data_IF_948601537968
#
_entry.id   IF_948601537968
#
_cell.length_a   1.000
_cell.length_b   1.000
_cell.length_c   1.000
_cell.angle_alpha   90.00
_cell.angle_beta   90.00
_cell.angle_gamma   90.00
#
_symmetry.space_group_name_H-M   'P 1'
#
loop_
_entity.id
_entity.type
_entity.pdbx_description
1 polymer ?
#
# COMPACT_ATOMS: atom_id res chain seq x y z
N UNK A 1 49.73 -39.52 38.61
CA UNK A 1 49.97 -38.26 38.25
C UNK A 1 49.54 -37.88 36.42
N UNK A 2 49.82 -39.03 35.42
CA UNK A 2 50.01 -38.56 34.25
C UNK A 2 48.65 -38.54 33.91
N UNK A 3 47.36 -39.21 34.36
CA UNK A 3 46.26 -39.19 33.99
C UNK A 3 45.09 -37.76 34.11
N UNK A 4 45.63 -36.62 35.31
CA UNK A 4 45.12 -35.79 35.44
C UNK A 4 45.58 -34.74 34.82
N UNK A 5 46.83 -34.34 33.93
CA UNK A 5 47.90 -33.78 33.27
C UNK A 5 46.81 -33.92 32.24
N UNK A 6 46.78 -35.12 31.27
CA UNK A 6 46.04 -34.84 30.08
C UNK A 6 44.41 -34.41 30.15
N UNK A 7 43.77 -35.12 31.15
CA UNK A 7 42.23 -34.52 30.98
C UNK A 7 42.10 -32.95 31.10
N UNK A 8 43.08 -32.22 32.46
CA UNK A 8 43.37 -30.52 32.18
C UNK A 8 43.51 -29.79 31.15
N UNK A 9 44.53 -30.66 29.87
CA UNK A 9 44.87 -29.69 28.90
C UNK A 9 43.61 -30.20 27.80
N UNK A 10 43.06 -31.18 28.08
CA UNK A 10 41.39 -31.65 27.32
C UNK A 10 40.78 -30.57 27.30
N UNK A 11 40.11 -30.20 28.43
CA UNK A 11 39.32 -29.23 29.11
C UNK A 11 39.80 -27.93 28.57
N UNK A 12 41.03 -27.41 28.79
CA UNK A 12 41.48 -26.73 28.69
C UNK A 12 41.13 -25.86 26.96
N UNK A 13 41.15 -26.82 25.83
CA UNK A 13 41.82 -26.86 24.71
C UNK A 13 40.38 -27.11 24.00
N UNK A 14 39.24 -27.61 24.79
CA UNK A 14 37.19 -28.06 24.61
C UNK A 14 37.22 -26.01 25.20
N UNK A 15 37.15 -25.71 26.34
CA UNK A 15 36.98 -24.22 26.81
C UNK A 15 37.75 -23.25 25.93
N UNK A 16 38.98 -23.26 25.48
CA UNK A 16 39.16 -22.34 24.35
C UNK A 16 39.01 -22.62 22.80
N UNK A 17 38.47 -23.57 22.61
CA UNK A 17 37.64 -24.08 21.29
C UNK A 17 36.52 -23.49 21.57
N UNK A 18 35.00 -23.81 22.70
CA UNK A 18 33.87 -23.17 23.41
C UNK A 18 34.15 -21.67 22.97
N UNK A 19 35.12 -21.07 23.59
CA UNK A 19 35.47 -19.65 23.56
C UNK A 19 35.74 -18.73 22.08
N UNK A 20 36.53 -19.65 20.79
CA UNK A 20 36.50 -19.36 19.90
C UNK A 20 35.23 -19.75 18.98
N UNK A 21 34.19 -20.71 19.18
CA UNK A 21 33.37 -21.34 18.79
C UNK A 21 32.29 -20.08 18.81
N UNK A 22 32.28 -19.61 20.14
CA UNK A 22 31.27 -18.47 20.94
C UNK A 22 31.68 -17.46 20.09
N UNK A 23 31.26 -17.29 18.75
CA UNK A 23 31.66 -16.49 17.80
C UNK A 23 30.23 -15.15 18.76
N UNK A 24 30.95 -14.12 19.28
CA UNK A 24 30.19 -13.20 19.57
C UNK A 24 29.43 -12.43 18.50
N UNK A 25 27.94 -13.19 19.03
CA UNK A 25 26.76 -12.43 18.08
C UNK A 25 27.22 -11.08 18.10
N UNK A 26 28.04 -10.43 16.86
CA UNK A 26 27.58 -9.20 16.68
C UNK A 26 26.44 -8.44 16.35
N UNK A 27 25.90 -7.60 16.92
CA UNK A 27 24.63 -7.21 16.81
C UNK A 27 24.50 -6.43 15.57
N UNK A 28 23.09 -7.66 15.18
CA UNK A 28 23.11 -8.15 13.90
C UNK A 28 22.42 -5.91 13.17
N UNK A 29 23.21 -5.69 12.07
CA UNK A 29 23.78 -4.81 11.66
C UNK A 29 22.69 -4.36 10.24
N UNK A 30 21.43 -4.55 11.09
CA UNK A 30 20.93 -4.70 9.60
C UNK A 30 20.24 -3.40 9.18
N UNK A 31 20.18 -2.30 10.17
CA UNK A 31 19.52 -1.06 9.90
C UNK A 31 20.33 -0.65 9.75
N UNK A 32 21.95 -0.32 9.20
CA UNK A 32 22.93 0.26 8.80
C UNK A 32 23.52 0.05 7.77
N UNK A 33 22.77 -0.10 7.16
CA UNK A 33 23.13 0.00 5.19
C UNK A 33 22.50 1.30 4.42
N UNK A 34 23.18 2.17 4.72
CA UNK A 34 22.66 3.45 4.30
C UNK A 34 22.72 3.54 2.65
N UNK A 35 21.67 2.95 2.07
CA UNK A 35 21.45 2.97 0.67
C UNK A 35 20.56 4.34 0.34
N UNK A 36 21.35 4.33 -1.22
CA UNK A 36 20.59 6.13 -1.31
C UNK A 36 18.93 5.92 -1.82
N UNK A 37 18.70 6.30 -0.77
CA UNK A 37 16.62 6.08 -0.68
C UNK A 37 16.20 7.07 -0.69
N UNK A 38 15.07 7.86 -1.27
CA UNK A 38 13.95 8.60 -0.40
C UNK A 38 14.12 8.93 0.82
N UNK A 39 13.92 7.38 1.51
CA UNK A 39 12.82 6.99 2.72
C UNK A 39 14.42 7.53 3.64
N UNK A 40 15.72 7.52 3.24
CA UNK A 40 16.52 8.09 4.48
C UNK A 40 16.29 9.46 5.23
N UNK A 41 17.06 9.70 6.30
CA UNK A 41 16.79 10.96 6.84
C UNK A 41 15.49 11.48 6.94
N UNK A 42 14.88 10.90 7.49
CA UNK A 42 13.28 11.09 7.97
C UNK A 42 13.17 11.64 9.23
N UNK A 43 12.57 12.98 9.34
CA UNK A 43 11.92 13.70 10.67
C UNK A 43 10.81 13.00 11.60
N UNK A 44 11.37 12.70 12.98
CA UNK A 44 10.35 12.63 13.71
C UNK A 44 8.71 13.43 13.94
N UNK A 45 7.86 12.57 14.21
CA UNK A 45 7.14 14.05 14.53
C UNK A 45 7.45 14.50 15.90
N UNK A 46 6.46 15.67 15.86
CA UNK A 46 6.64 15.82 17.69
C UNK A 46 6.46 15.03 18.40
N UNK A 47 7.13 14.74 19.99
CA UNK A 47 6.85 13.57 20.98
C UNK A 47 5.35 13.74 21.57
N UNK A 48 4.51 14.53 21.50
CA UNK A 48 3.60 14.56 21.95
C UNK A 48 2.10 14.59 20.63
N UNK A 49 3.17 13.97 19.45
CA UNK A 49 1.96 13.33 18.21
C UNK A 49 1.06 12.26 19.23
N UNK A 50 -0.37 13.39 18.91
CA UNK A 50 -1.56 12.50 19.14
C UNK A 50 -2.15 11.50 17.95
N UNK A 51 -1.96 10.89 17.54
CA UNK A 51 -2.59 9.73 16.04
C UNK A 51 -3.85 9.94 16.51
N UNK A 52 -4.67 9.77 17.28
CA UNK A 52 -6.29 9.57 17.69
C UNK A 52 -6.83 11.11 17.50
N UNK A 53 -6.12 12.49 16.98
CA UNK A 53 -6.72 13.54 16.36
C UNK A 53 -6.09 13.90 15.53
N UNK A 54 -5.42 12.90 14.42
CA UNK A 54 -4.77 13.28 13.44
C UNK A 54 -5.55 12.57 12.29
N UNK A 55 -6.37 13.64 11.72
CA UNK A 55 -7.46 13.76 10.97
C UNK A 55 -7.21 12.63 9.67
N UNK A 56 -8.63 11.96 8.73
CA UNK A 56 -7.40 11.71 7.42
C UNK A 56 -7.29 12.45 6.06
N UNK A 57 -6.25 12.31 5.56
CA UNK A 57 -6.94 13.16 3.89
C UNK A 57 -7.93 13.36 3.64
N UNK A 58 -7.96 14.46 3.67
CA UNK A 58 -9.25 14.74 2.50
C UNK A 58 -9.38 14.98 0.96
N UNK A 59 -8.85 14.02 0.75
CA UNK A 59 -8.72 13.87 -0.98
C UNK A 59 -9.49 14.33 -1.58
N UNK A 60 -10.21 14.95 -2.81
CA UNK A 60 -11.05 15.54 -3.48
C UNK A 60 -10.31 15.32 -4.98
N UNK A 61 -10.28 14.35 -5.55
CA UNK A 61 -9.50 14.61 -6.69
C UNK A 61 -10.27 15.12 -8.18
N UNK A 62 -11.66 15.37 -7.76
CA UNK A 62 -12.84 15.67 -9.03
C UNK A 62 -12.81 17.37 -8.51
N UNK A 63 -12.15 18.26 -7.66
CA UNK A 63 -12.29 19.94 -7.40
C UNK A 63 -11.53 20.28 -8.39
N UNK A 64 -11.37 21.16 -9.15
CA UNK A 64 -10.52 22.15 -9.92
C UNK A 64 -10.27 21.35 -11.20
N UNK A 65 -10.84 20.13 -11.77
CA UNK A 65 -10.82 19.28 -12.89
C UNK A 65 -11.43 19.99 -13.89
N UNK A 66 -10.54 20.40 -14.83
CA UNK A 66 -11.32 20.56 -16.24
C UNK A 66 -12.00 19.49 -17.27
N UNK A 67 -11.41 18.22 -17.20
CA UNK A 67 -11.89 16.86 -17.97
C UNK A 67 -11.32 16.17 -16.77
N UNK A 68 -12.17 14.67 -17.41
CA UNK A 68 -11.85 13.43 -16.71
C UNK A 68 -11.46 12.59 -17.70
N UNK A 69 -10.45 13.26 -18.87
CA UNK A 69 -9.74 11.98 -19.60
C UNK A 69 -8.64 11.53 -19.07
N UNK A 70 -8.71 9.99 -19.08
CA UNK A 70 -7.70 9.73 -18.06
C UNK A 70 -5.83 9.91 -18.75
N UNK A 71 -5.71 10.12 -17.26
CA UNK A 71 -3.68 10.49 -17.54
C UNK A 71 -3.16 9.84 -16.25
N UNK A 72 -1.68 9.97 -16.09
CA UNK A 72 -1.42 9.44 -15.06
C UNK A 72 -1.20 9.96 -13.77
N UNK A 73 -1.37 11.44 -13.64
CA UNK A 73 -1.96 12.51 -12.75
C UNK A 73 -0.75 12.00 -11.66
N UNK A 74 0.75 11.92 -12.17
CA UNK A 74 1.47 12.00 -10.52
C UNK A 74 2.22 13.05 -10.68
N UNK A 75 2.34 12.97 -9.55
CA UNK A 75 3.31 14.54 -9.19
C UNK A 75 4.72 13.80 -7.93
N UNK A 76 5.44 14.79 -8.14
CA UNK A 76 6.80 14.68 -7.26
C UNK A 76 6.72 15.29 -5.69
N UNK A 77 6.30 13.96 -4.74
CA UNK A 77 6.51 14.27 -3.59
C UNK A 77 7.23 13.73 -2.71
N UNK A 78 8.51 14.15 -3.33
CA UNK A 78 9.75 14.22 -2.81
C UNK A 78 10.16 15.07 -1.23
N UNK A 79 9.97 15.95 -1.48
CA UNK A 79 10.06 16.67 -0.20
C UNK A 79 9.15 16.85 0.69
N UNK A 80 8.13 16.26 0.55
CA UNK A 80 7.02 15.87 1.25
C UNK A 80 7.39 14.43 1.56
N UNK A 81 8.38 13.65 1.74
CA UNK A 81 8.93 12.20 2.15
C UNK A 81 8.46 11.96 3.62
N UNK A 82 8.20 12.67 4.17
CA UNK A 82 7.59 12.28 5.32
C UNK A 82 5.73 12.22 5.42
N UNK A 83 5.32 12.16 4.86
CA UNK A 83 4.09 11.76 4.16
C UNK A 83 4.02 10.85 3.09
N UNK A 84 4.65 9.86 3.27
CA UNK A 84 5.15 8.35 2.25
C UNK A 84 3.99 7.50 3.23
N UNK A 85 4.30 7.19 4.51
CA UNK A 85 3.16 6.33 5.45
C UNK A 85 2.67 7.01 6.74
N UNK A 86 1.54 7.29 6.65
CA UNK A 86 0.88 8.19 7.63
C UNK A 86 0.16 7.05 8.67
N UNK A 87 0.28 8.17 10.34
CA UNK A 87 -0.79 6.79 10.84
C UNK A 87 -2.03 8.51 11.68
N UNK A 88 -2.87 7.68 11.33
CA UNK A 88 -4.66 9.09 11.08
C UNK A 88 -5.12 8.01 12.24
N UNK A 89 -6.19 8.99 12.70
CA UNK A 89 -7.12 8.47 13.66
C UNK A 89 -8.01 7.25 13.50
N UNK A 90 -7.96 6.40 12.09
CA UNK A 90 -8.70 5.10 11.62
C UNK A 90 -7.18 4.33 11.20
N UNK A 91 -6.24 4.75 11.61
CA UNK A 91 -5.38 3.12 11.79
C UNK A 91 -5.79 2.14 12.49
N UNK A 92 -6.06 2.04 13.88
CA UNK A 92 -6.26 1.00 14.80
C UNK A 92 -7.27 0.15 13.99
N UNK A 93 -8.93 1.18 13.31
CA UNK A 93 -9.64 0.29 13.11
C UNK A 93 -9.44 -0.61 11.49
N UNK A 94 -8.76 -0.17 10.33
CA UNK A 94 -8.02 -0.19 9.31
C UNK A 94 -7.30 -1.59 9.89
N UNK A 95 -6.38 -1.39 10.60
CA UNK A 95 -5.43 -2.03 10.80
C UNK A 95 -6.26 -3.45 11.68
N UNK A 96 -7.17 -3.48 12.21
CA UNK A 96 -7.89 -5.05 12.47
C UNK A 96 -8.40 -5.23 11.65
N UNK A 97 -9.26 -4.48 10.61
CA UNK A 97 -10.13 -5.44 9.22
C UNK A 97 -8.31 -6.30 8.57
N UNK A 98 -7.00 -5.92 8.09
CA UNK A 98 -6.20 -6.43 7.77
C UNK A 98 -5.86 -7.33 8.38
N UNK A 99 -5.45 -7.19 9.70
CA UNK A 99 -5.30 -8.17 10.55
C UNK A 99 -6.19 -9.48 10.67
N UNK A 100 -7.33 -9.19 10.35
CA UNK A 100 -8.74 -10.27 10.08
C UNK A 100 -8.37 -10.98 9.37
N UNK A 101 -8.17 -10.32 8.39
CA UNK A 101 -8.21 -10.93 6.48
C UNK A 101 -6.82 -11.75 6.76
N UNK A 102 -6.14 -11.11 7.03
CA UNK A 102 -4.52 -11.62 7.14
C UNK A 102 -4.02 -12.89 7.99
N UNK A 103 -5.47 -13.20 8.97
CA UNK A 103 -5.07 -14.54 10.05
C UNK A 103 -6.36 -15.73 9.18
N UNK A 104 -7.56 -15.16 8.59
CA UNK A 104 -8.34 -15.49 8.10
C UNK A 104 -8.59 -16.08 6.56
N UNK A 105 -7.87 -15.13 5.57
CA UNK A 105 -7.80 -15.04 3.83
C UNK A 105 -6.39 -14.93 3.55
N UNK A 106 -5.56 -15.08 4.38
CA UNK A 106 -3.79 -14.96 3.59
C UNK A 106 -4.16 -15.30 2.05
N UNK A 107 -4.76 -16.29 1.48
CA UNK A 107 -4.82 -16.30 0.20
C UNK A 107 -5.41 -15.75 -0.90
N UNK A 108 -6.24 -14.58 -0.10
CA UNK A 108 -6.69 -14.02 -1.21
C UNK A 108 -6.59 -12.79 -1.38
N UNK A 109 -5.14 -12.39 -0.20
CA UNK A 109 -4.89 -11.14 -0.28
C UNK A 109 -3.46 -11.32 -0.18
N UNK A 110 -2.49 -12.16 -0.12
CA UNK A 110 -0.99 -12.15 0.13
C UNK A 110 -0.57 -12.74 -1.22
N UNK A 111 -0.04 -12.49 -1.94
CA UNK A 111 1.10 -12.93 -3.16
C UNK A 111 2.33 -12.81 -2.98
N UNK A 112 2.95 -14.28 -3.21
CA UNK A 112 4.76 -13.45 -3.30
C UNK A 112 5.29 -14.73 -4.43
N UNK A 113 5.69 -14.19 -5.19
CA UNK A 113 6.42 -14.94 -6.03
C UNK A 113 7.73 -15.96 -5.94
N UNK A 114 7.90 -16.95 -6.11
CA UNK A 114 9.67 -17.30 -5.23
C UNK A 114 10.64 -17.65 -5.96
N UNK A 115 10.93 -16.47 -6.03
CA UNK A 115 12.71 -16.75 -6.39
C UNK A 115 13.24 -15.63 -5.57
N UNK A 116 14.60 -15.35 -5.94
CA UNK A 116 15.76 -14.74 -5.11
C UNK A 116 15.21 -13.16 -5.23
N UNK A 117 15.38 -12.75 -6.60
CA UNK A 117 14.75 -11.44 -6.74
C UNK A 117 13.63 -10.74 -6.26
N UNK A 118 12.42 -11.79 -5.82
CA UNK A 118 12.08 -11.04 -4.99
C UNK A 118 11.39 -11.44 -3.75
N UNK A 119 12.35 -12.45 -3.29
CA UNK A 119 13.15 -12.28 -1.73
C UNK A 119 13.52 -10.82 -1.35
N UNK A 120 15.33 -10.52 -2.30
CA UNK A 120 15.66 -9.43 -2.00
C UNK A 120 14.97 -8.18 -1.67
N UNK A 121 13.72 -8.06 -2.81
CA UNK A 121 13.05 -6.56 -3.01
C UNK A 121 12.45 -6.74 -1.83
N UNK A 122 11.45 -7.98 -1.57
CA UNK A 122 10.47 -8.08 0.10
C UNK A 122 11.39 -7.73 1.11
N UNK A 123 12.77 -8.15 1.17
CA UNK A 123 13.09 -7.60 2.35
C UNK A 123 13.92 -6.05 2.46
N UNK A 124 14.49 -5.83 1.44
CA UNK A 124 14.88 -4.38 0.97
C UNK A 124 13.80 -3.72 1.61
N UNK A 125 12.44 -3.65 0.65
CA UNK A 125 11.18 -3.23 1.23
C UNK A 125 11.01 -3.18 2.95
N UNK A 126 11.15 -4.49 3.37
CA UNK A 126 10.77 -4.72 4.76
C UNK A 126 11.70 -3.63 5.68
N UNK A 127 12.84 -3.53 5.58
CA UNK A 127 13.81 -2.82 6.19
C UNK A 127 13.55 -1.13 5.36
N UNK A 128 12.97 -0.91 4.41
CA UNK A 128 12.61 0.75 4.44
C UNK A 128 11.35 1.18 5.38
N UNK A 129 10.42 0.10 5.33
CA UNK A 129 9.14 0.68 5.96
C UNK A 129 9.46 0.55 7.74
N UNK A 130 10.10 -0.63 8.11
CA UNK A 130 10.40 -0.64 9.65
C UNK A 130 11.47 0.84 10.13
N UNK A 131 12.43 0.93 9.14
CA UNK A 131 13.10 2.59 9.52
C UNK A 131 12.13 3.23 9.17
N UNK A 132 11.12 4.05 7.88
CA UNK A 132 10.55 4.60 8.31
C UNK A 132 9.59 4.82 9.73
N UNK A 133 8.99 3.93 9.91
CA UNK A 133 7.82 3.85 11.89
C UNK A 133 8.40 4.18 12.45
N UNK A 134 10.17 3.88 12.63
CA UNK A 134 10.83 4.07 14.02
C UNK A 134 11.51 4.63 13.40
N UNK A 135 11.96 5.78 12.42
CA UNK A 135 12.23 7.42 12.95
C UNK A 135 10.95 8.37 12.67
N UNK A 136 9.91 7.90 11.84
CA UNK A 136 8.46 9.16 11.74
C UNK A 136 8.20 9.08 13.24
N UNK A 137 7.73 7.89 13.86
CA UNK A 137 6.90 7.69 14.47
C UNK A 137 7.77 7.03 16.01
N UNK A 138 8.85 7.05 16.13
CA UNK A 138 9.30 6.47 17.86
C UNK A 138 8.78 6.01 18.68
N UNK A 139 8.15 6.77 19.17
CA UNK A 139 6.97 6.84 20.43
C UNK A 139 6.28 5.72 20.13
N UNK A 140 5.29 5.41 19.05
CA UNK A 140 4.37 5.01 18.61
C UNK A 140 4.83 3.49 18.65
N UNK A 141 5.88 3.31 17.61
CA UNK A 141 6.76 2.71 17.04
C UNK A 141 8.31 2.03 17.68
N UNK A 142 8.60 2.36 19.07
CA UNK A 142 9.76 1.78 19.63
C UNK A 142 10.47 0.59 19.37
N UNK A 143 11.87 0.91 19.39
CA UNK A 143 12.62 -0.69 19.50
C UNK A 143 12.75 -1.01 20.76
N UNK A 144 12.68 -2.36 20.91
CA UNK A 144 12.52 -2.80 21.72
C UNK A 144 13.04 -4.62 21.81
N UNK A 145 14.58 -4.70 22.51
CA UNK A 145 15.26 -6.03 22.32
C UNK A 145 15.19 -6.72 21.11
N UNK A 146 15.74 -6.24 19.89
CA UNK A 146 15.18 -5.94 17.94
C UNK A 146 14.05 -6.14 17.86
N UNK A 147 12.97 -5.89 18.56
CA UNK A 147 11.85 -6.13 17.87
C UNK A 147 11.26 -4.48 17.50
N UNK A 148 10.54 -3.98 16.38
CA UNK A 148 9.41 -2.89 16.18
C UNK A 148 8.68 -3.39 17.43
N UNK A 149 7.62 -2.46 17.96
CA UNK A 149 6.77 -2.67 18.96
C UNK A 149 5.52 -1.55 18.26
N UNK A 150 4.65 -2.05 17.69
CA UNK A 150 3.27 -1.27 17.09
C UNK A 150 2.42 -0.60 18.49
N UNK A 151 2.74 0.42 19.30
CA UNK A 151 1.77 0.37 20.71
C UNK A 151 0.37 0.90 20.58
N UNK A 152 0.33 1.33 19.41
CA UNK A 152 -1.58 0.84 19.28
C UNK A 152 -2.09 0.07 19.17
N UNK A 153 -1.51 -1.20 18.23
CA UNK A 153 -1.84 -2.43 18.10
C UNK A 153 -1.47 -3.45 19.41
N UNK A 154 -0.36 -3.43 20.08
CA UNK A 154 -0.02 -4.05 21.25
C UNK A 154 0.63 -5.16 20.35
N UNK A 155 0.97 -5.32 18.91
CA UNK A 155 2.39 -6.04 18.51
C UNK A 155 3.52 -5.58 18.00
N UNK A 156 4.55 -6.91 17.88
CA UNK A 156 5.34 -6.31 17.35
C UNK A 156 5.98 -7.16 15.81
N UNK A 157 7.07 -6.82 15.63
CA UNK A 157 7.95 -7.43 14.36
C UNK A 157 8.98 -7.75 14.98
N UNK A 158 10.12 -8.38 14.14
CA UNK A 158 11.67 -8.18 13.96
C UNK A 158 11.83 -7.16 13.61
N UNK A 159 13.11 -6.36 13.77
CA UNK A 159 13.81 -5.11 12.91
C UNK A 159 14.54 -6.02 11.85
N UNK A 160 15.29 -6.49 11.96
CA UNK A 160 15.93 -7.46 10.83
C UNK A 160 14.93 -8.29 10.39
N UNK A 161 14.73 -8.43 8.73
CA UNK A 161 14.63 -9.97 7.25
C UNK A 161 15.00 -10.66 7.72
N UNK A 162 15.98 -11.02 8.34
CA UNK A 162 17.04 -12.21 8.30
C UNK A 162 16.26 -13.47 8.85
N UNK A 163 16.28 -14.40 8.19
CA UNK A 163 15.68 -16.17 8.54
C UNK A 163 14.16 -16.29 8.45
N UNK A 164 13.86 -14.71 7.89
CA UNK A 164 11.73 -14.74 7.60
C UNK A 164 11.91 -15.35 6.22
N UNK A 165 11.10 -16.13 5.97
CA UNK A 165 10.19 -16.05 4.74
C UNK A 165 9.34 -15.11 4.23
N UNK A 166 9.42 -14.87 2.72
CA UNK A 166 8.34 -13.73 2.38
C UNK A 166 6.91 -13.83 3.04
N UNK A 167 6.41 -15.03 3.36
CA UNK A 167 5.17 -15.32 3.38
C UNK A 167 5.55 -14.20 5.68
N UNK A 168 5.97 -14.68 6.51
CA UNK A 168 6.37 -14.19 7.36
C UNK A 168 6.56 -12.33 7.63
N UNK A 169 7.50 -11.84 5.90
CA UNK A 169 7.84 -10.51 5.92
C UNK A 169 6.54 -9.86 5.67
N UNK A 170 5.61 -10.52 4.74
CA UNK A 170 4.23 -10.05 4.36
C UNK A 170 3.37 -10.08 6.10
N UNK A 171 3.43 -10.89 6.99
CA UNK A 171 2.85 -10.94 7.84
C UNK A 171 2.99 -9.65 8.85
N UNK A 172 4.47 -9.61 8.84
CA UNK A 172 4.65 -8.36 9.67
C UNK A 172 4.67 -7.41 9.40
N UNK A 173 4.70 -7.34 8.00
CA UNK A 173 4.55 -5.51 7.59
C UNK A 173 2.89 -5.28 8.14
N UNK A 174 1.77 -6.52 7.82
CA UNK A 174 0.79 -6.24 8.02
C UNK A 174 0.76 -6.05 9.40
N UNK A 175 1.63 -5.70 10.35
CA UNK A 175 1.69 -5.22 11.38
C UNK A 175 1.79 -3.82 12.21
N UNK A 176 2.21 -3.41 10.76
CA UNK A 176 2.44 -1.89 10.40
C UNK A 176 1.81 -1.07 9.32
N UNK A 177 1.73 -1.56 8.17
CA UNK A 177 1.23 -0.85 7.03
C UNK A 177 -0.56 -0.89 7.17
N UNK A 178 -0.94 -0.06 7.23
CA UNK A 178 -2.46 0.09 6.74
C UNK A 178 -1.98 -0.16 5.33
N UNK A 179 -1.51 0.35 4.79
CA UNK A 179 -1.60 0.54 2.96
C UNK A 179 -1.33 -0.96 2.58
N UNK A 180 -1.86 -0.77 1.10
CA UNK A 180 -2.03 -2.16 0.79
C UNK A 180 -0.67 -1.94 -0.40
N UNK A 181 0.02 -2.89 -0.81
CA UNK A 181 1.07 -2.58 -0.99
C UNK A 181 1.83 -3.42 -2.09
N UNK A 182 2.52 -3.15 -3.76
CA UNK A 182 3.19 -4.05 -4.47
C UNK A 182 4.42 -3.68 -5.27
N UNK A 183 5.00 -5.13 -5.12
CA UNK A 183 6.64 -5.02 -5.88
C UNK A 183 6.30 -5.84 -7.05
N UNK A 184 6.63 -4.53 -7.87
CA UNK A 184 6.81 -4.91 -9.40
C UNK A 184 8.32 -5.22 -9.69
N UNK A 185 8.94 -6.17 -10.57
CA UNK A 185 10.31 -6.41 -10.84
C UNK A 185 9.99 -6.74 -12.29
N UNK A 186 11.31 -6.40 -13.30
CA UNK A 186 11.21 -6.81 -14.70
C UNK A 186 11.70 -8.20 -14.09
N UNK A 187 11.72 -9.21 -15.41
CA UNK A 187 12.23 -10.29 -15.20
C UNK A 187 13.87 -10.49 -15.73
N UNK A 188 14.38 -9.15 -16.30
CA UNK A 188 15.53 -9.17 -17.25
C UNK A 188 15.84 -7.48 -17.02
N UNK A 189 17.20 -6.87 -16.73
CA UNK A 189 16.97 -5.62 -16.52
C UNK A 189 16.09 -4.80 -18.32
N UNK A 190 16.81 -5.97 -19.06
CA UNK A 190 16.70 -5.13 -20.52
C UNK A 190 15.30 -5.49 -20.98
N UNK A 191 14.09 -6.11 -19.94
CA UNK A 191 12.72 -6.11 -20.29
C UNK A 191 12.86 -5.04 -20.52
N UNK A 192 11.28 -4.43 -21.48
CA UNK A 192 10.83 -2.87 -20.77
C UNK A 192 9.07 -3.49 -19.79
N UNK A 193 8.64 -4.20 -19.45
CA UNK A 193 7.61 -4.50 -18.67
C UNK A 193 8.05 -5.14 -17.33
N UNK A 194 7.49 -4.38 -16.44
CA UNK A 194 7.41 -4.80 -15.28
C UNK A 194 6.71 -5.77 -14.80
N UNK A 195 7.04 -6.94 -13.97
CA UNK A 195 5.80 -8.15 -13.70
C UNK A 195 5.41 -7.80 -12.56
N UNK A 196 4.19 -8.18 -11.63
CA UNK A 196 3.77 -8.18 -10.45
C UNK A 196 4.35 -9.56 -9.73
N UNK A 197 5.16 -9.26 -8.44
CA UNK A 197 5.75 -10.01 -7.96
C UNK A 197 5.18 -10.56 -6.78
N UNK A 198 5.34 -9.01 -6.38
CA UNK A 198 4.91 -9.27 -4.79
C UNK A 198 3.54 -8.15 -4.32
N UNK A 199 2.21 -8.96 -3.45
CA UNK A 199 1.33 -7.81 -3.44
C UNK A 199 0.37 -8.18 -2.25
N UNK A 200 -0.05 -7.80 -1.41
CA UNK A 200 -0.50 -7.20 -0.46
C UNK A 200 -1.93 -6.46 -0.61
N UNK A 201 -3.12 -6.89 -0.43
CA UNK A 201 -4.25 -6.46 -0.81
C UNK A 201 -5.29 -6.42 -0.18
N UNK A 202 -5.56 -6.09 1.27
CA UNK A 202 -6.26 -5.86 2.15
C UNK A 202 -7.67 -4.64 1.46
N UNK A 203 -7.36 -4.00 1.02
CA UNK A 203 -8.49 -3.24 0.33
C UNK A 203 -8.96 -3.03 -1.26
N UNK A 204 -9.06 -3.82 -1.83
CA UNK A 204 -9.44 -4.25 -3.16
C UNK A 204 -10.39 -3.50 -3.52
N UNK A 205 -10.58 -3.14 -4.92
CA UNK A 205 -11.66 -2.16 -5.57
C UNK A 205 -12.14 -3.13 -6.60
N UNK A 206 -12.77 -4.23 -6.21
CA UNK A 206 -13.32 -5.14 -6.70
C UNK A 206 -13.15 -6.09 -7.76
N UNK A 207 -11.77 -6.29 -8.00
CA UNK A 207 -10.63 -6.98 -8.53
C UNK A 207 -10.19 -8.36 -7.43
N UNK A 208 -9.73 -9.50 -8.17
CA UNK A 208 -9.06 -10.67 -7.46
C UNK A 208 -7.60 -10.26 -8.28
N UNK A 209 -6.49 -10.08 -7.04
CA UNK A 209 -5.18 -9.83 -6.98
C UNK A 209 -4.46 -11.17 -7.30
N UNK A 210 -4.78 -11.76 -7.47
CA UNK A 210 -4.44 -13.21 -7.80
C UNK A 210 -4.33 -13.62 -9.02
N UNK A 211 -5.48 -13.20 -9.94
CA UNK A 211 -5.29 -12.96 -11.16
C UNK A 211 -4.37 -11.69 -11.85
N UNK A 212 -4.09 -10.60 -10.96
CA UNK A 212 -2.73 -10.27 -11.53
C UNK A 212 -1.37 -10.50 -11.00
N UNK A 213 -1.36 -11.58 -9.99
CA UNK A 213 0.17 -12.34 -9.65
C UNK A 213 0.65 -12.42 -10.52
N UNK A 214 2.00 -12.41 -10.71
CA UNK A 214 2.75 -12.69 -11.68
C UNK A 214 2.17 -12.34 -13.26
N UNK A 215 1.56 -11.60 -13.37
CA UNK A 215 1.49 -11.05 -14.86
C UNK A 215 1.77 -9.49 -15.10
N UNK A 216 2.01 -9.27 -16.42
CA UNK A 216 3.22 -8.08 -16.73
C UNK A 216 1.95 -6.60 -16.35
N UNK A 217 2.39 -5.49 -16.31
CA UNK A 217 1.55 -4.72 -15.91
C UNK A 217 0.81 -4.25 -16.90
N UNK A 218 0.93 -4.85 -18.15
CA UNK A 218 -0.14 -4.44 -19.24
C UNK A 218 -1.09 -5.40 -19.43
N UNK A 219 -0.93 -6.57 -18.58
CA UNK A 219 -1.86 -8.02 -18.71
C UNK A 219 -2.66 -6.98 -17.74
N UNK A 220 -2.55 -7.05 -16.55
CA UNK A 220 -3.03 -6.01 -15.23
C UNK A 220 -4.10 -5.10 -15.69
N UNK A 221 -3.76 -4.46 -16.67
CA UNK A 221 -4.14 -3.29 -17.23
C UNK A 221 -5.64 -3.13 -18.55
N UNK A 222 -5.29 -4.20 -18.78
CA UNK A 222 -6.13 -4.51 -20.28
C UNK A 222 -8.18 -4.56 -19.93
N UNK A 223 -8.65 -4.63 -18.98
CA UNK A 223 -9.25 -4.27 -18.87
C UNK A 223 -9.78 -2.79 -18.73
N UNK A 224 -8.82 -2.05 -18.19
CA UNK A 224 -8.95 -0.40 -18.67
C UNK A 224 -9.38 0.58 -19.66
N UNK A 225 -10.45 0.88 -19.47
CA UNK A 225 -10.50 1.97 -21.18
C UNK A 225 -9.63 2.55 -21.82
N UNK A 226 -9.07 2.79 -22.72
CA UNK A 226 -7.76 3.33 -23.18
C UNK A 226 -6.83 3.20 -22.82
N UNK A 227 -6.16 1.98 -21.90
CA UNK A 227 -5.05 1.89 -21.16
C UNK A 227 -3.81 2.01 -22.72
N UNK A 228 -3.89 0.96 -23.29
CA UNK A 228 -3.15 0.53 -24.84
C UNK A 228 -2.96 2.38 -25.28
N UNK A 229 -4.16 2.94 -26.03
CA UNK A 229 -3.77 4.06 -26.91
C UNK A 229 -3.00 4.98 -26.18
N UNK A 230 -3.77 4.86 -24.56
CA UNK A 230 -2.71 6.46 -24.51
C UNK A 230 -2.34 6.47 -23.27
N UNK A 231 -2.41 5.08 -22.15
CA UNK A 231 -1.60 5.07 -21.06
C UNK A 231 -0.73 4.70 -21.19
N UNK A 232 -0.32 3.27 -22.09
CA UNK A 232 0.75 2.20 -21.88
C UNK A 232 2.03 2.88 -21.87
N UNK A 233 2.21 3.90 -23.26
CA UNK A 233 3.79 4.19 -23.37
C UNK A 233 4.22 5.19 -21.88
N UNK A 234 3.06 6.03 -21.71
CA UNK A 234 3.33 7.06 -20.61
C UNK A 234 3.93 6.58 -19.13
N UNK A 235 2.97 5.37 -18.81
CA UNK A 235 3.33 4.76 -17.74
C UNK A 235 4.86 3.76 -18.29
N UNK A 236 4.80 3.39 -19.15
CA UNK A 236 6.16 2.51 -19.42
C UNK A 236 7.32 3.44 -19.13
N UNK A 237 6.94 4.88 -19.60
CA UNK A 237 8.37 6.05 -19.64
C UNK A 237 8.44 6.47 -18.07
N UNK A 238 7.24 6.71 -17.16
CA UNK A 238 6.80 6.87 -15.98
C UNK A 238 8.18 5.48 -15.16
N UNK A 239 8.04 4.52 -15.28
CA UNK A 239 8.42 3.21 -14.99
C UNK A 239 9.71 3.15 -15.00
N UNK A 240 10.23 3.29 -16.37
CA UNK A 240 11.66 2.92 -16.56
C UNK A 240 12.56 4.50 -15.99
N UNK A 241 12.34 5.09 -16.29
CA UNK A 241 12.64 6.39 -15.46
C UNK A 241 12.62 7.03 -13.59
N UNK A 242 11.80 5.67 -13.35
CA UNK A 242 11.93 6.32 -11.74
C UNK A 242 13.41 6.23 -11.07
N UNK A 243 13.50 6.95 -9.96
CA UNK A 243 14.64 6.89 -9.73
C UNK A 243 14.68 6.54 -7.99
N UNK A 244 15.58 5.59 -7.41
CA UNK A 244 15.30 5.75 -5.52
C UNK A 244 15.25 6.84 -4.71
N UNK A 245 15.85 7.86 -5.42
CA UNK A 245 15.72 8.69 -4.57
C UNK A 245 14.09 10.19 -4.76
N UNK A 246 13.39 9.31 -5.47
CA UNK A 246 12.48 10.39 -6.14
C UNK A 246 10.89 9.40 -5.21
N UNK A 247 10.21 10.08 -4.82
CA UNK A 247 9.09 9.86 -4.78
C UNK A 247 7.66 10.44 -5.14
N UNK A 248 6.70 9.49 -5.74
CA UNK A 248 5.83 10.19 -6.17
C UNK A 248 4.49 9.59 -5.95
N UNK A 249 3.41 10.44 -6.19
CA UNK A 249 2.05 10.27 -6.03
C UNK A 249 1.24 10.36 -6.83
N UNK A 250 0.29 9.90 -6.56
CA UNK A 250 -1.11 9.81 -7.68
C UNK A 250 -2.18 10.04 -6.61
N UNK A 251 -3.53 10.35 -7.04
CA UNK A 251 -4.91 9.25 -7.32
C UNK A 251 -5.67 9.05 -7.66
N UNK A 252 -6.05 7.96 -7.29
CA UNK A 252 -7.55 7.04 -7.79
C UNK A 252 -9.11 7.46 -7.63
N UNK A 253 -10.32 7.74 -8.05
CA UNK A 253 -11.04 7.68 -7.45
C UNK A 253 -11.99 6.84 -8.08
N UNK A 254 -13.11 6.60 -7.00
CA UNK A 254 -14.31 6.34 -7.64
C UNK A 254 -15.70 5.92 -6.31
N UNK A 255 -16.70 6.00 -6.79
CA UNK A 255 -17.75 6.02 -6.12
C UNK A 255 -18.25 3.94 -5.81
N UNK A 256 -18.40 3.75 -4.70
CA UNK A 256 -18.56 2.83 -4.35
C UNK A 256 -19.86 2.81 -3.31
N UNK A 257 -21.15 2.01 -3.90
CA UNK A 257 -22.29 1.73 -3.36
C UNK A 257 -22.20 0.61 -1.90
N UNK A 258 -21.13 0.33 -1.41
CA UNK A 258 -21.13 0.02 0.13
C UNK A 258 -19.91 0.32 0.84
N UNK A 259 -20.22 0.23 2.29
CA UNK A 259 -18.76 0.63 2.83
C UNK A 259 -17.85 -0.14 2.90
N UNK A 260 -17.97 -1.53 2.28
CA UNK A 260 -17.08 -2.62 2.29
C UNK A 260 -15.85 -2.08 1.72
N UNK A 261 -14.73 -1.97 2.73
CA UNK A 261 -12.90 -2.05 2.31
C UNK A 261 -12.41 -3.17 1.07
N UNK A 262 -12.92 -4.36 1.84
CA UNK A 262 -12.17 -5.96 1.55
C UNK A 262 -13.05 -6.32 0.24
N UNK A 263 -13.06 -5.85 -0.93
CA UNK A 263 -14.42 -6.05 -1.98
C UNK A 263 -13.48 -6.84 -3.12
N UNK A 264 -13.79 -8.15 -3.34
CA UNK A 264 -13.41 -8.77 -4.53
C UNK A 264 -14.45 -8.94 -5.59
N UNK A 265 -15.06 -8.68 -5.34
CA UNK A 265 -16.41 -9.29 -6.63
C UNK A 265 -16.11 -8.07 -7.09
N UNK A 266 -16.33 -7.56 -8.51
CA UNK A 266 -16.38 -7.04 -9.69
C UNK A 266 -17.27 -5.37 -9.48
N UNK A 267 -16.53 -4.65 -8.95
CA UNK A 267 -17.37 -3.00 -8.96
C UNK A 267 -17.12 -2.26 -10.02
N UNK A 268 -16.32 -3.31 -11.35
CA UNK A 268 -16.09 -2.81 -12.68
C UNK A 268 -17.22 -3.19 -13.61
N UNK A 269 -17.52 -2.53 -14.63
CA UNK A 269 -18.42 -3.14 -15.58
C UNK A 269 -17.36 -3.66 -16.76
N UNK A 270 -17.93 -4.80 -17.11
CA UNK A 270 -17.25 -5.88 -18.22
C UNK A 270 -17.99 -6.09 -19.58
N UNK A 271 -17.63 -5.87 -20.47
CA UNK A 271 -18.66 -6.14 -21.70
C UNK A 271 -19.01 -7.32 -21.61
N UNK A 272 -20.68 -7.10 -21.79
CA UNK A 272 -21.61 -7.95 -21.81
C UNK A 272 -22.29 -7.60 -20.71
N UNK A 273 -22.09 -6.88 -19.68
CA UNK A 273 -22.90 -6.66 -18.58
C UNK A 273 -23.86 -5.53 -18.79
N UNK A 274 -24.98 -5.70 -17.99
CA UNK A 274 -26.94 -5.13 -17.99
C UNK A 274 -26.55 -4.55 -16.41
N UNK A 275 -26.55 -3.09 -16.82
CA UNK A 275 -26.17 -2.42 -15.82
C UNK A 275 -27.74 -1.77 -15.71
N UNK A 276 -28.59 -2.36 -14.64
CA UNK A 276 -29.77 -1.69 -14.33
C UNK A 276 -29.27 -0.57 -13.43
N UNK A 277 -30.36 1.35 -13.89
CA UNK A 277 -30.08 2.03 -13.15
C UNK A 277 -30.98 1.91 -11.90
N UNK A 278 -30.26 2.61 -10.85
CA UNK A 278 -30.84 2.48 -9.86
C UNK A 278 -31.62 3.73 -9.53
N UNK A 279 -32.92 3.78 -8.89
CA UNK A 279 -33.26 5.17 -8.43
C UNK A 279 -32.75 6.10 -7.26
N UNK A 280 -33.10 7.15 -6.88
CA UNK A 280 -32.54 7.85 -5.68
C UNK A 280 -33.52 6.94 -4.36
N UNK A 281 -34.46 6.22 -4.55
CA UNK A 281 -35.10 5.48 -3.67
C UNK A 281 -34.60 4.42 -3.12
N UNK A 282 -33.91 3.60 -4.34
CA UNK A 282 -33.54 2.14 -4.07
C UNK A 282 -31.69 2.65 -3.99
N UNK A 283 -31.82 3.62 -3.56
CA UNK A 283 -30.05 3.96 -3.12
C UNK A 283 -29.64 4.35 -1.99
N UNK A 284 -29.11 3.30 -1.04
CA UNK A 284 -28.64 3.22 -0.07
C UNK A 284 -28.05 4.09 -0.05
N UNK A 285 -27.87 5.32 0.28
CA UNK A 285 -26.95 6.55 0.52
C UNK A 285 -25.81 6.80 1.95
N UNK A 286 -26.56 6.32 2.80
CA UNK A 286 -26.03 5.98 4.08
C UNK A 286 -24.60 5.05 3.67
N UNK A 287 -24.55 4.17 2.85
CA UNK A 287 -23.46 3.27 2.48
C UNK A 287 -22.75 3.12 1.31
N UNK A 288 -23.16 4.91 0.39
CA UNK A 288 -22.33 4.89 -0.38
C UNK A 288 -21.07 5.60 0.07
N UNK A 289 -19.87 5.27 -0.62
CA UNK A 289 -18.47 6.17 -0.51
C UNK A 289 -17.92 6.69 -1.58
N UNK A 290 -17.45 8.19 -1.77
CA UNK A 290 -16.29 8.21 -2.43
C UNK A 290 -15.06 7.49 -1.75
N UNK A 291 -14.55 6.63 -2.57
CA UNK A 291 -13.43 5.96 -2.58
C UNK A 291 -12.07 6.54 -3.27
N UNK A 292 -11.37 6.89 -2.76
CA UNK A 292 -10.41 7.83 -3.12
C UNK A 292 -8.74 6.74 -2.33
N UNK A 293 -7.84 6.84 -3.50
CA UNK A 293 -6.62 5.60 -3.52
C UNK A 293 -5.33 6.54 -3.23
N UNK A 294 -5.02 6.94 -2.20
CA UNK A 294 -3.55 7.70 -2.71
C UNK A 294 -2.38 6.49 -2.69
N UNK A 295 -1.37 6.63 -3.95
CA UNK A 295 -0.72 5.93 -4.65
C UNK A 295 0.66 6.47 -4.60
N UNK A 296 1.39 5.99 -4.35
CA UNK A 296 2.85 6.55 -3.96
C UNK A 296 3.74 5.27 -4.52
N UNK A 297 4.20 5.99 -5.87
CA UNK A 297 5.76 5.00 -6.11
C UNK A 297 6.88 5.90 -5.57
N UNK A 298 7.95 4.44 -5.68
CA UNK A 298 9.50 4.50 -5.36
C UNK A 298 10.02 3.40 -5.88
N UNK A 299 11.29 3.96 -5.90
CA UNK A 299 12.45 2.77 -6.71
C UNK A 299 13.18 2.15 -5.69
N UNK A 300 12.94 0.67 -5.38
CA UNK A 300 14.23 0.43 -4.74
C UNK A 300 15.42 0.35 -4.56
N UNK A 301 16.32 0.21 -4.29
CA UNK A 301 17.86 0.85 -4.46
C UNK A 301 18.83 -0.03 -5.37
N UNK A 302 18.68 -1.41 -4.33
CA UNK A 302 19.44 -2.31 -4.38
C UNK A 302 18.76 -3.15 -5.26
N UNK A 303 17.25 -3.75 -5.50
CA UNK A 303 16.88 -5.05 -5.87
C UNK A 303 16.52 -4.68 -7.30
N UNK A 304 16.67 -2.87 -7.55
CA UNK A 304 15.59 -1.65 -8.53
C UNK A 304 14.38 -2.69 -8.96
N UNK A 305 13.74 -2.79 -7.69
CA UNK A 305 11.76 -3.15 -7.41
C UNK A 305 10.90 -1.82 -7.58
N UNK A 306 9.80 -1.95 -8.13
CA UNK A 306 9.39 -0.76 -8.33
C UNK A 306 8.34 -1.18 -6.78
N UNK A 307 8.03 0.17 -5.83
CA UNK A 307 7.15 -0.20 -5.01
C UNK A 307 6.02 0.74 -5.34
N UNK A 308 4.95 0.50 -5.32
CA UNK A 308 3.76 0.92 -5.19
C UNK A 308 2.69 0.52 -4.10
N UNK A 309 2.93 1.46 -3.32
CA UNK A 309 1.67 2.01 -1.89
C UNK A 309 0.39 2.46 -2.01
N UNK A 310 -0.55 2.02 -1.68
CA UNK A 310 -2.01 2.40 -2.22
C UNK A 310 -2.28 2.70 -0.63
N UNK A 311 -2.98 3.51 -0.11
CA UNK A 311 -4.10 4.42 1.23
C UNK A 311 -4.69 4.09 0.33
N UNK A 312 -6.09 3.46 1.39
CA UNK A 312 -7.24 3.93 0.72
C UNK A 312 -8.47 4.40 1.44
N UNK A 313 -8.55 5.59 0.88
CA UNK A 313 -9.92 6.26 1.83
C UNK A 313 -11.41 6.18 1.61
N UNK A 314 -12.31 5.41 2.24
CA UNK A 314 -13.42 5.91 1.94
C UNK A 314 -14.60 6.94 2.76
N UNK A 315 -14.90 7.86 2.06
CA UNK A 315 -15.70 9.21 2.56
C UNK A 315 -17.15 9.20 2.18
N UNK A 316 -18.31 8.95 3.59
CA UNK A 316 -19.73 8.83 3.14
C UNK A 316 -19.82 10.03 1.84
N UNK A 317 -20.55 9.68 1.05
CA UNK A 317 -20.96 10.72 0.05
C UNK A 317 -21.95 11.91 0.85
N UNK A 318 -22.52 11.41 2.23
CA UNK A 318 -23.17 12.75 2.82
C UNK A 318 -21.94 13.71 2.96
N UNK A 319 -21.05 13.04 3.67
CA UNK A 319 -20.19 14.15 3.93
C UNK A 319 -19.47 14.92 3.06
N UNK A 320 -19.36 14.73 2.06
CA UNK A 320 -18.77 15.65 0.69
C UNK A 320 -19.90 16.15 0.32
N UNK A 321 -21.37 16.05 0.62
CA UNK A 321 -22.28 17.32 0.51
C UNK A 321 -22.12 18.05 1.35
N UNK A 322 -21.71 17.66 2.95
CA UNK A 322 -21.87 18.56 3.91
C UNK A 322 -20.44 19.64 3.80
N UNK A 323 -19.67 19.16 3.07
CA UNK A 323 -18.15 19.91 3.13
C UNK A 323 -18.52 20.75 1.32
N UNK A 324 -19.72 21.09 1.13
CA UNK A 324 -19.75 22.13 0.30
C UNK A 324 -19.17 21.60 -1.00
N UNK A 325 -18.80 20.44 -1.66
CA UNK A 325 -18.39 19.99 -2.43
C UNK A 325 -19.19 19.31 -3.37
N UNK A 326 -20.63 19.25 -3.17
CA UNK A 326 -21.74 18.63 -4.35
C UNK A 326 -21.65 19.24 -5.78
N UNK A 327 -21.18 20.37 -5.97
CA UNK A 327 -21.26 20.53 -7.66
C UNK A 327 -20.57 19.94 -8.07
N UNK A 328 -18.84 20.22 -7.72
CA UNK A 328 -17.79 19.48 -7.95
C UNK A 328 -17.90 17.67 -8.26
N UNK A 329 -18.20 17.48 -7.19
CA UNK A 329 -18.27 15.86 -7.60
C UNK A 329 -19.99 15.75 -9.01
N UNK A 330 -20.94 16.19 -8.51
CA UNK A 330 -21.66 15.97 -9.81
C UNK A 330 -20.97 16.33 -10.86
N UNK A 331 -19.89 17.41 -11.46
CA UNK A 331 -19.50 17.62 -12.65
C UNK A 331 -18.44 16.89 -12.60
N UNK A 332 -17.58 15.95 -11.48
CA UNK A 332 -16.66 14.67 -11.48
C UNK A 332 -17.70 13.06 -12.11
N UNK A 333 -18.88 13.37 -11.77
CA UNK A 333 -19.59 12.24 -12.18
C UNK A 333 -20.15 12.35 -13.46
N UNK A 334 -20.82 13.46 -13.66
CA UNK A 334 -21.22 13.59 -15.35
C UNK A 334 -20.07 13.75 -16.38
N UNK A 335 -18.86 14.13 -15.98
CA UNK A 335 -17.99 14.62 -17.06
C UNK A 335 -16.92 12.96 -17.31
N UNK A 336 -17.56 11.84 -16.69
CA UNK A 336 -16.67 10.83 -17.23
C UNK A 336 -17.06 10.26 -18.37
N UNK A 337 -15.89 10.05 -19.16
CA UNK A 337 -15.97 9.38 -20.82
C UNK A 337 -17.34 8.48 -20.84
N UNK A 338 -17.83 8.09 -21.42
CA UNK A 338 -18.82 6.56 -21.35
C UNK A 338 -18.09 5.28 -21.44
N UNK A 339 -17.09 5.10 -21.86
CA UNK A 339 -16.00 3.80 -21.41
C UNK A 339 -15.96 3.96 -20.04
N UNK A 340 -15.41 5.07 -19.50
CA UNK A 340 -15.14 4.66 -18.14
C UNK A 340 -15.93 4.85 -17.23
N UNK A 341 -16.87 5.75 -17.90
CA UNK A 341 -18.44 5.28 -16.74
C UNK A 341 -18.75 4.32 -16.70
N UNK A 342 -18.72 3.56 -17.85
CA UNK A 342 -19.48 2.30 -17.73
C UNK A 342 -18.08 1.44 -16.78
N UNK A 343 -17.04 1.52 -17.03
CA UNK A 343 -15.98 0.46 -16.26
C UNK A 343 -16.17 0.99 -15.05
N UNK A 344 -16.31 2.37 -14.35
CA UNK A 344 -16.84 2.53 -13.31
C UNK A 344 -18.10 2.41 -12.57
N UNK A 345 -19.23 1.74 -13.60
CA UNK A 345 -20.40 1.61 -13.23
C UNK A 345 -21.57 2.50 -13.10
N UNK A 346 -20.44 3.86 -13.43
CA UNK A 346 -21.25 5.21 -13.15
C UNK A 346 -22.96 4.59 -14.14
N UNK A 347 -23.37 4.19 -14.51
CA UNK A 347 -24.38 4.05 -15.19
C UNK A 347 -25.64 3.25 -14.50
N UNK A 348 -24.99 2.49 -13.29
CA UNK A 348 -25.99 2.18 -12.18
C UNK A 348 -26.48 3.21 -11.10
N UNK A 349 -25.49 3.62 -10.62
CA UNK A 349 -25.67 4.50 -9.67
C UNK A 349 -25.60 5.92 -9.84
N UNK A 350 -25.46 6.49 -10.78
CA UNK A 350 -25.03 7.99 -11.03
C UNK A 350 -25.97 9.15 -10.79
N UNK A 351 -26.69 8.48 -11.73
CA UNK A 351 -27.98 9.29 -11.74
C UNK A 351 -28.48 9.39 -9.95
N UNK A 352 -29.13 8.09 -9.90
CA UNK A 352 -29.93 8.26 -8.15
C UNK A 352 -28.64 9.49 -7.34
N UNK A 353 -27.21 9.42 -7.63
CA UNK A 353 -26.25 10.12 -5.96
C UNK A 353 -26.50 11.56 -7.26
N UNK A 354 -26.18 11.77 -8.19
CA UNK A 354 -26.44 13.25 -8.93
C UNK A 354 -27.89 13.79 -8.10
N UNK A 355 -28.97 13.08 -8.17
CA UNK A 355 -29.80 13.63 -7.27
C UNK A 355 -30.02 14.03 -5.66
N UNK A 356 -29.13 12.58 -5.36
CA UNK A 356 -29.04 13.23 -4.06
C UNK A 356 -28.02 14.36 -3.66
N UNK A 357 -26.97 14.53 -4.36
CA UNK A 357 -26.19 15.61 -4.39
C UNK A 357 -26.96 16.93 -4.69
N UNK A 358 -27.87 17.09 -5.31
CA UNK A 358 -28.82 18.68 -5.89
C UNK A 358 -29.79 18.44 -4.91
N UNK A 359 -30.32 17.41 -3.81
CA UNK A 359 -31.27 17.50 -3.06
C UNK A 359 -31.45 19.18 -1.97
N UNK A 360 -31.89 19.92 -2.16
CA UNK A 360 -31.48 20.81 -0.68
C UNK A 360 -31.30 20.29 0.55
N UNK A 361 -30.47 20.73 1.38
CA UNK A 361 -30.68 20.36 2.62
C UNK A 361 -31.66 20.61 3.67
N UNK A 362 -32.68 19.33 3.96
CA UNK A 362 -34.00 19.94 5.23
C UNK A 362 -33.37 20.72 6.12
N UNK A 363 -34.07 22.24 6.13
CA UNK A 363 -33.79 22.95 6.99
C UNK A 363 -34.34 22.77 8.44
#
# INVERSE_FOLDING_TARGET
MMSFAITSIILTVLILAWLRFRKREKPKKALTRNWASVINDIEPVDPNFNWETCEPLKLRPFIGKRDFNPSMGVRDMTMNKHDWLRIEKDYAENMKIKNDLCQNRPDDMMFAHNDDKTNLALKEFYVMVVRFFTQRYPTLFPVKNGDVFNTILNLSCPVSPDGQTNYELMVNLNKLLDEDYLILLKDNEEDEEFVLRVSVNAAPAGFDPKRGHNMPVSHIHSPVPQYRERLKMSMSKFFANMLPKKLWVRTNWSIQTHATRFNLNSLHGREGDVMRPLTRDELDIDNCRLRVERQIFTRLPQSKGMIMIIRTYLTPIAEIKAEGHADELVYGIESLPDDLAFYKRRNEWGDAIVVYLKEKAEV
#
